data_IF_308600874020
#
_entry.id   IF_308600874020
#
_cell.length_a   1.000
_cell.length_b   1.000
_cell.length_c   1.000
_cell.angle_alpha   90.00
_cell.angle_beta   90.00
_cell.angle_gamma   90.00
#
_symmetry.space_group_name_H-M   'P 1'
#
loop_
_entity.id
_entity.type
_entity.pdbx_description
1 polymer ?
#
# COMPACT_ATOMS: atom_id res chain seq x y z
N UNK A 1 -12.03 -14.37 10.70
CA UNK A 1 -11.75 -12.65 10.38
C UNK A 1 -13.23 -12.39 9.56
N UNK A 2 -13.44 -10.88 10.71
CA UNK A 2 -14.94 -10.43 10.61
C UNK A 2 -14.09 -8.84 9.43
N UNK A 3 -15.45 -8.45 8.50
CA UNK A 3 -14.77 -7.67 7.76
C UNK A 3 -14.27 -6.29 8.03
N UNK A 4 -14.53 -6.29 9.72
CA UNK A 4 -14.50 -4.86 10.35
C UNK A 4 -12.81 -4.74 10.53
N UNK A 5 -12.08 -6.48 10.80
CA UNK A 5 -10.88 -6.57 11.29
C UNK A 5 -10.11 -5.87 9.95
N UNK A 6 -10.54 -6.72 8.84
CA UNK A 6 -9.72 -6.50 7.33
C UNK A 6 -9.52 -4.94 7.08
N UNK A 7 -10.76 -4.10 7.57
CA UNK A 7 -10.23 -2.71 7.45
C UNK A 7 -9.59 -2.04 8.63
N UNK A 8 -9.72 -2.67 10.00
CA UNK A 8 -8.38 -1.80 10.30
C UNK A 8 -7.37 -2.35 10.17
N UNK A 9 -7.01 -3.69 9.79
CA UNK A 9 -5.52 -3.68 9.25
C UNK A 9 -4.93 -2.88 8.07
N UNK A 10 -6.09 -2.37 7.25
CA UNK A 10 -6.40 -1.98 5.51
C UNK A 10 -5.50 -0.40 6.07
N UNK A 11 -6.23 0.33 7.08
CA UNK A 11 -6.23 1.85 7.75
C UNK A 11 -4.73 1.85 8.33
N UNK A 12 -4.57 0.90 9.26
CA UNK A 12 -3.06 0.77 10.01
C UNK A 12 -2.08 0.99 8.98
N UNK A 13 -2.27 0.20 7.65
CA UNK A 13 -1.06 0.08 6.81
C UNK A 13 -1.10 1.17 5.74
N UNK A 14 -1.87 1.64 5.55
CA UNK A 14 -2.20 3.14 4.95
C UNK A 14 -1.02 4.10 5.58
N UNK A 15 -1.55 3.88 6.81
CA UNK A 15 -0.47 5.23 7.98
C UNK A 15 0.62 4.80 7.98
N UNK A 16 1.03 3.15 8.04
CA UNK A 16 2.35 3.42 8.23
C UNK A 16 2.74 2.95 6.91
N UNK A 17 2.86 2.87 5.85
CA UNK A 17 3.03 3.23 4.95
C UNK A 17 3.55 4.70 4.62
N UNK A 18 2.29 5.30 5.30
CA UNK A 18 3.21 7.05 4.67
C UNK A 18 3.76 7.69 5.72
N UNK A 19 3.96 7.16 6.95
CA UNK A 19 4.75 7.21 7.78
C UNK A 19 6.48 6.87 7.26
N UNK A 20 6.57 5.68 6.46
CA UNK A 20 7.90 5.02 6.36
C UNK A 20 8.13 6.24 5.56
N UNK A 21 7.71 6.23 4.67
CA UNK A 21 8.36 7.91 3.45
C UNK A 21 9.07 8.87 4.30
N UNK A 22 8.59 9.98 5.42
CA UNK A 22 9.39 10.95 5.82
C UNK A 22 10.43 9.62 6.67
N UNK A 23 10.52 8.82 7.18
CA UNK A 23 11.46 8.06 7.90
C UNK A 23 12.66 7.56 7.13
N UNK A 24 12.14 6.70 5.95
CA UNK A 24 13.36 6.66 4.84
C UNK A 24 13.86 8.06 4.52
N UNK A 25 13.37 8.87 4.06
CA UNK A 25 13.73 10.24 3.91
C UNK A 25 14.67 10.54 4.53
N UNK A 26 14.43 10.50 6.01
CA UNK A 26 15.33 11.55 6.73
C UNK A 26 16.80 10.63 7.43
N UNK A 27 16.52 9.57 6.70
CA UNK A 27 18.18 8.56 6.96
C UNK A 27 18.92 8.29 6.05
N UNK A 28 17.74 8.93 4.72
CA UNK A 28 19.01 8.21 3.39
C UNK A 28 19.06 9.60 2.43
N UNK A 29 18.72 10.43 3.09
CA UNK A 29 18.78 12.48 2.09
C UNK A 29 19.20 11.27 0.58
N UNK A 30 18.45 10.62 -0.24
CA UNK A 30 18.13 10.05 -1.52
C UNK A 30 17.08 9.60 -1.74
N UNK A 31 16.92 10.28 -2.73
CA UNK A 31 15.18 10.02 -3.20
C UNK A 31 14.96 8.61 -3.44
N UNK A 32 16.20 8.19 -4.40
CA UNK A 32 15.82 6.47 -5.22
C UNK A 32 15.83 5.45 -3.90
N UNK A 33 16.20 5.63 -2.48
CA UNK A 33 16.38 5.05 -1.37
C UNK A 33 15.41 4.78 -1.20
N UNK A 34 14.40 6.32 -1.33
CA UNK A 34 12.55 6.28 -0.69
C UNK A 34 12.06 5.27 -1.85
N UNK A 35 12.42 5.65 -2.80
CA UNK A 35 11.59 4.81 -4.28
C UNK A 35 11.93 3.24 -3.75
N UNK A 36 12.75 2.83 -3.96
CA UNK A 36 12.90 1.64 -3.45
C UNK A 36 12.60 1.06 -2.32
N UNK A 37 12.71 1.80 -1.14
CA UNK A 37 11.72 1.57 0.13
C UNK A 37 9.82 1.33 -0.01
N UNK A 38 9.53 2.08 -0.64
CA UNK A 38 8.26 2.06 -1.07
C UNK A 38 8.03 0.57 -2.41
N UNK A 39 8.74 0.56 -2.98
CA UNK A 39 8.63 -0.68 -4.07
C UNK A 39 9.07 -1.81 -2.96
N UNK A 40 9.68 -2.02 -2.05
CA UNK A 40 9.89 -3.36 -1.73
C UNK A 40 8.81 -3.60 -0.52
N UNK A 41 7.84 -2.24 0.51
CA UNK A 41 6.54 -1.83 0.73
C UNK A 41 5.80 -2.65 -0.11
N UNK A 42 5.58 -2.41 -0.94
CA UNK A 42 4.49 -2.22 -2.23
C UNK A 42 4.35 -3.97 -2.64
N UNK A 43 5.52 -4.77 -2.43
CA UNK A 43 5.78 -5.85 -3.45
C UNK A 43 5.56 -6.99 -2.46
N UNK A 44 5.37 -6.55 -0.73
CA UNK A 44 5.06 -7.82 -0.07
C UNK A 44 3.14 -7.20 0.53
N UNK A 45 2.66 -5.81 0.03
CA UNK A 45 1.66 -5.88 0.35
C UNK A 45 0.46 -5.93 -0.53
N UNK A 46 0.97 -6.32 -1.70
CA UNK A 46 0.09 -7.01 -3.32
C UNK A 46 -0.05 -8.23 -2.88
N UNK A 47 0.91 -8.84 -2.88
CA UNK A 47 0.12 -10.07 -2.55
C UNK A 47 -0.83 -10.86 -1.96
N UNK A 48 -0.62 -10.10 -0.31
CA UNK A 48 -1.63 -9.76 0.72
C UNK A 48 -2.72 -9.39 0.46
N UNK A 49 -2.98 -8.32 -0.38
CA UNK A 49 -4.29 -7.97 -1.01
C UNK A 49 -5.03 -8.79 -1.61
N UNK A 50 -4.15 -9.03 -2.63
CA UNK A 50 -4.48 -10.10 -3.65
C UNK A 50 -4.89 -11.39 -2.71
N UNK A 51 -4.62 -12.07 -1.94
CA UNK A 51 -5.19 -12.76 -1.74
C UNK A 51 -6.47 -13.09 -0.43
N UNK A 52 -6.67 -12.00 0.20
CA UNK A 52 -7.45 -11.60 1.06
C UNK A 52 -8.82 -11.56 0.19
N UNK A 53 -8.33 -10.65 -1.31
CA UNK A 53 -9.77 -10.66 -2.34
C UNK A 53 -10.04 -12.04 -2.70
N UNK A 54 -9.39 -13.07 -2.93
CA UNK A 54 -9.47 -14.77 -3.21
C UNK A 54 -10.54 -15.19 -2.53
N UNK A 55 -10.31 -15.00 -1.16
CA UNK A 55 -10.93 -15.76 0.06
C UNK A 55 -12.12 -14.46 0.15
N UNK A 56 -12.50 -13.40 -0.33
CA UNK A 56 -13.97 -12.65 -0.55
C UNK A 56 -14.40 -13.20 -1.75
N UNK A 57 -13.49 -13.37 -2.84
CA UNK A 57 -14.41 -14.11 -3.88
C UNK A 57 -14.90 -15.59 -3.94
N UNK A 58 -14.27 -16.43 -3.21
CA UNK A 58 -14.60 -17.12 -2.55
C UNK A 58 -15.79 -17.44 -1.51
N UNK A 59 -16.19 -16.49 -1.21
CA UNK A 59 -16.99 -16.35 -0.13
C UNK A 59 -18.71 -15.77 -0.68
N UNK A 60 -18.38 -15.04 -2.10
CA UNK A 60 -19.81 -14.41 -2.28
C UNK A 60 -19.53 -13.10 -2.45
N UNK A 61 -18.55 -12.11 -1.53
CA UNK A 61 -18.19 -10.91 -1.19
C UNK A 61 -17.68 -10.80 -2.59
N UNK A 62 -17.79 -10.45 -3.49
CA UNK A 62 -17.45 -10.02 -4.88
C UNK A 62 -16.96 -8.42 -5.09
N UNK A 63 -18.08 -7.63 -4.38
CA UNK A 63 -17.98 -6.31 -4.72
C UNK A 63 -17.00 -6.10 -3.57
N UNK A 64 -16.57 -6.67 -2.58
CA UNK A 64 -15.61 -5.94 -1.32
C UNK A 64 -14.47 -6.38 -1.94
N UNK A 65 -14.43 -7.38 -2.39
CA UNK A 65 -13.12 -7.99 -2.95
C UNK A 65 -12.61 -7.24 -4.37
N UNK A 66 -13.06 -6.56 -4.76
CA UNK A 66 -13.16 -5.64 -6.02
C UNK A 66 -12.21 -4.27 -5.47
N UNK A 67 -13.10 -3.65 -4.02
CA UNK A 67 -12.69 -2.33 -3.52
C UNK A 67 -11.24 -2.75 -3.10
N UNK A 68 -11.33 -3.73 -2.35
CA UNK A 68 -10.06 -3.95 -1.88
C UNK A 68 -8.55 -4.42 -2.65
N UNK A 69 -8.87 -4.81 -3.92
CA UNK A 69 -7.62 -4.72 -5.08
C UNK A 69 -7.30 -3.44 -5.20
N UNK A 70 -8.49 -2.32 -5.69
CA UNK A 70 -7.72 -0.97 -5.84
C UNK A 70 -7.10 -0.52 -4.49
N UNK A 71 -7.28 -0.66 -3.13
CA UNK A 71 -6.58 -0.73 -2.14
C UNK A 71 -4.58 -0.05 -2.23
N UNK A 72 -4.49 -1.11 -2.92
CA UNK A 72 -2.67 -1.53 -3.46
C UNK A 72 -2.16 -0.43 -4.31
N UNK A 73 -3.18 0.04 -5.28
CA UNK A 73 -2.87 1.32 -6.30
C UNK A 73 -2.33 2.80 -5.30
N UNK A 74 -3.02 2.68 -4.60
CA UNK A 74 -3.17 4.23 -3.33
C UNK A 74 -1.29 4.31 -3.20
N UNK A 75 -0.59 2.99 -2.35
CA UNK A 75 0.74 2.65 -2.31
C UNK A 75 1.41 3.46 -3.23
N UNK A 76 0.92 3.34 -4.72
CA UNK A 76 1.97 4.65 -5.68
C UNK A 76 1.90 5.89 -5.44
N UNK A 77 1.06 6.12 -4.49
CA UNK A 77 0.69 7.98 -4.76
C UNK A 77 2.01 8.55 -3.87
N UNK A 78 2.68 8.32 -2.94
CA UNK A 78 4.14 8.23 -2.44
C UNK A 78 5.10 8.58 -3.41
N UNK A 79 4.96 7.44 -4.57
CA UNK A 79 6.02 7.15 -5.14
C UNK A 79 5.99 8.28 -6.88
N UNK A 80 4.40 8.14 -6.55
CA UNK A 80 4.28 9.59 -7.83
C UNK A 80 4.59 10.63 -7.21
N UNK A 81 3.98 11.26 -6.19
CA UNK A 81 4.27 12.52 -6.09
C UNK A 81 6.10 12.95 -5.94
N UNK A 82 6.98 11.49 -5.15
CA UNK A 82 8.09 11.81 -5.11
C UNK A 82 9.02 12.13 -6.38
N UNK A 83 8.37 11.41 -7.32
CA UNK A 83 8.60 11.31 -9.23
C UNK A 83 7.87 12.45 -9.55
N UNK A 84 7.19 13.21 -9.00
CA UNK A 84 7.07 14.69 -9.76
C UNK A 84 7.81 15.73 -8.65
N UNK A 85 8.19 15.84 -7.60
CA UNK A 85 9.30 16.50 -7.53
C UNK A 85 10.29 16.33 -8.00
N UNK A 86 10.74 14.94 -8.50
CA UNK A 86 12.29 15.27 -9.42
C UNK A 86 11.89 16.02 -10.80
N UNK A 87 10.77 15.87 -11.63
CA UNK A 87 10.80 16.17 -12.75
C UNK A 87 10.28 17.84 -12.73
N UNK A 88 10.26 19.04 -11.85
CA UNK A 88 10.17 20.15 -11.85
C UNK A 88 11.77 20.47 -11.39
#
# INVERSE_FOLDING_TARGET
MTLKWLWILVIAFCVLEWISIPFISAFTGKLYQVVDGVLIITFIIYPLFFLTTILLLQKGNRKIGAVILLIPLIVYAPVLISLQTLVK
#
